data_IF_991993760738
#
_entry.id   IF_991993760738
#
_cell.length_a   1.000
_cell.length_b   1.000
_cell.length_c   1.000
_cell.angle_alpha   90.00
_cell.angle_beta   90.00
_cell.angle_gamma   90.00
#
_symmetry.space_group_name_H-M   'P 1'
#
loop_
_entity.id
_entity.type
_entity.pdbx_description
1 polymer ?
#
# COMPACT_ATOMS: atom_id res chain seq x y z
N UNK A 1 -24.69 17.89 4.34
CA UNK A 1 -24.49 18.01 5.25
C UNK A 1 -24.49 16.70 6.39
N UNK A 2 -24.71 15.50 6.52
CA UNK A 2 -24.53 14.73 7.24
C UNK A 2 -23.24 13.66 7.02
N UNK A 3 -23.69 13.86 5.38
CA UNK A 3 -22.66 12.89 4.86
C UNK A 3 -21.15 13.70 4.85
N UNK A 4 -20.94 14.94 5.23
CA UNK A 4 -20.19 15.63 5.19
C UNK A 4 -19.01 15.70 6.13
N UNK A 5 -19.94 15.37 7.70
CA UNK A 5 -19.67 15.91 8.54
C UNK A 5 -18.93 14.16 8.88
N UNK A 6 -19.25 13.06 8.81
CA UNK A 6 -18.88 11.90 8.68
C UNK A 6 -17.87 10.99 7.78
N UNK A 7 -17.56 12.28 7.03
CA UNK A 7 -16.49 12.40 6.12
C UNK A 7 -15.55 12.87 6.82
N UNK A 8 -15.70 14.41 7.31
CA UNK A 8 -15.04 14.96 8.00
C UNK A 8 -14.07 13.91 9.40
N UNK A 9 -15.09 13.29 10.36
CA UNK A 9 -14.45 12.70 11.41
C UNK A 9 -13.59 11.35 10.75
N UNK A 10 -14.01 10.63 9.71
CA UNK A 10 -13.30 9.94 9.21
C UNK A 10 -12.11 9.78 8.39
N UNK A 11 -12.07 10.98 7.38
CA UNK A 11 -10.95 11.66 6.66
C UNK A 11 -9.45 12.29 7.82
N UNK A 12 -10.09 12.95 8.72
CA UNK A 12 -9.99 14.07 9.81
C UNK A 12 -9.09 13.29 10.67
N UNK A 13 -9.87 12.69 11.61
CA UNK A 13 -9.43 12.16 12.57
C UNK A 13 -9.50 10.53 13.14
N UNK A 14 -10.16 9.70 12.08
CA UNK A 14 -10.12 8.53 12.31
C UNK A 14 -8.57 7.70 11.22
N UNK A 15 -8.72 8.15 10.14
CA UNK A 15 -7.88 8.02 9.31
C UNK A 15 -6.25 8.24 9.85
N UNK A 16 -6.10 9.59 10.12
CA UNK A 16 -4.57 9.62 10.50
C UNK A 16 -4.63 9.08 11.80
N UNK A 17 -5.23 8.76 12.68
CA UNK A 17 -4.98 8.25 13.86
C UNK A 17 -4.72 6.45 13.41
N UNK A 18 -5.16 6.05 13.19
CA UNK A 18 -5.17 4.41 12.50
C UNK A 18 -4.08 4.23 11.77
N UNK A 19 -3.65 5.26 10.45
CA UNK A 19 -2.54 5.28 9.81
C UNK A 19 -0.87 5.75 11.26
N UNK A 20 -1.41 6.52 11.71
CA UNK A 20 -0.14 6.68 12.91
C UNK A 20 0.40 5.68 13.91
N UNK A 21 -0.89 5.01 14.35
CA UNK A 21 -0.99 3.82 15.13
C UNK A 21 -0.29 2.25 14.45
N UNK A 22 -0.81 2.55 13.10
CA UNK A 22 -0.10 1.67 12.16
C UNK A 22 1.49 1.81 12.10
N UNK A 23 1.86 2.99 11.84
CA UNK A 23 3.47 2.99 10.99
C UNK A 23 4.17 3.51 12.17
N UNK A 24 3.67 3.67 13.72
CA UNK A 24 4.35 3.17 14.76
C UNK A 24 5.13 2.22 15.26
N UNK A 25 3.63 0.71 14.91
CA UNK A 25 3.93 -0.40 14.83
C UNK A 25 4.64 -0.96 14.14
N UNK A 26 5.04 -0.39 12.94
CA UNK A 26 5.52 -0.94 12.08
C UNK A 26 7.03 -0.16 12.22
N UNK A 27 7.31 0.94 12.68
CA UNK A 27 8.41 0.88 12.74
C UNK A 27 9.51 0.20 13.74
N UNK A 28 8.31 -0.81 14.29
CA UNK A 28 9.34 -1.59 15.31
C UNK A 28 8.99 -3.32 15.00
N UNK A 29 8.66 -3.64 14.30
CA UNK A 29 8.84 -4.78 13.52
C UNK A 29 10.01 -5.37 13.00
N UNK A 30 9.96 -6.41 12.84
CA UNK A 30 11.63 -7.07 12.02
C UNK A 30 11.48 -6.70 10.33
N UNK A 31 10.55 -7.08 9.73
CA UNK A 31 10.00 -7.11 8.13
C UNK A 31 8.21 -7.22 8.10
N UNK A 32 7.78 -6.46 6.74
CA UNK A 32 6.21 -6.47 6.75
C UNK A 32 6.09 -6.51 5.23
N UNK A 33 5.14 -6.85 4.54
CA UNK A 33 4.44 -7.09 3.33
C UNK A 33 3.96 -5.57 2.87
N UNK A 34 4.04 -5.23 1.52
CA UNK A 34 3.09 -4.64 1.10
C UNK A 34 2.15 -5.00 0.06
N UNK A 35 1.03 -4.60 0.12
CA UNK A 35 0.08 -5.31 -1.26
C UNK A 35 -0.61 -3.66 -1.69
N UNK A 36 -0.70 -3.69 -3.26
CA UNK A 36 -1.16 -2.55 -3.25
C UNK A 36 -2.64 -3.10 -4.56
N UNK A 37 -3.31 -2.16 -4.70
CA UNK A 37 -4.29 -2.60 -5.91
C UNK A 37 -4.71 -1.62 -6.53
N UNK A 38 -5.20 -1.77 -7.72
CA UNK A 38 -5.43 -0.25 -8.28
C UNK A 38 -7.46 -0.27 -8.70
N UNK A 39 -7.77 0.56 -8.08
CA UNK A 39 -9.26 0.70 -8.14
C UNK A 39 -9.69 2.40 -8.96
N UNK A 40 -10.33 1.81 -9.98
CA UNK A 40 -11.15 3.22 -10.72
C UNK A 40 -12.14 4.00 -9.86
N UNK A 41 -11.46 5.00 -10.77
CA UNK A 41 -13.52 6.60 -10.24
C UNK A 41 -12.71 7.05 -11.04
N UNK A 42 -13.54 6.78 -12.37
CA UNK A 42 -13.64 7.86 -13.63
C UNK A 42 -12.12 7.38 -14.29
N UNK A 43 -11.39 8.37 -14.69
CA UNK A 43 -9.89 8.49 -15.22
C UNK A 43 -9.21 9.07 -14.21
N UNK A 44 -9.40 8.77 -12.55
CA UNK A 44 -8.43 8.75 -11.98
C UNK A 44 -8.29 7.40 -11.15
N UNK A 45 -7.10 6.56 -10.76
CA UNK A 45 -7.05 5.30 -9.95
C UNK A 45 -6.76 5.70 -8.45
N UNK A 46 -7.18 5.30 -7.98
CA UNK A 46 -6.85 5.40 -6.48
C UNK A 46 -6.51 3.86 -6.03
N UNK A 47 -5.14 3.79 -5.11
CA UNK A 47 -4.55 3.02 -5.47
C UNK A 47 -3.93 2.47 -3.93
N UNK A 48 -4.82 2.02 -2.39
CA UNK A 48 -4.33 1.90 -1.63
C UNK A 48 -3.11 0.89 -1.43
N UNK A 49 -2.02 1.58 -0.59
CA UNK A 49 -1.22 1.11 -0.12
C UNK A 49 -0.97 0.22 1.37
N UNK A 50 -1.31 -1.43 1.23
CA UNK A 50 -1.57 -1.66 2.33
C UNK A 50 -0.11 -2.46 3.07
N UNK A 51 -0.45 -2.69 4.24
CA UNK A 51 0.56 -3.12 5.18
C UNK A 51 -0.19 -4.48 5.74
N UNK A 52 1.29 -5.89 5.61
CA UNK A 52 0.71 -6.76 6.74
C UNK A 52 1.83 -6.97 7.65
N UNK A 53 1.79 -7.16 8.92
CA UNK A 53 3.20 -7.61 9.69
C UNK A 53 3.20 -8.33 10.77
N UNK A 54 3.72 -9.22 11.16
CA UNK A 54 3.37 -9.76 12.98
C UNK A 54 3.69 -9.21 13.79
N UNK A 55 2.43 -8.73 14.62
CA UNK A 55 2.48 -8.51 15.96
C UNK A 55 2.51 -8.67 16.83
N UNK A 56 3.07 -8.49 18.48
CA UNK A 56 2.83 -8.91 19.21
C UNK A 56 1.24 -9.87 19.91
N UNK A 57 0.21 -9.17 19.03
CA UNK A 57 -0.89 -9.95 19.40
C UNK A 57 -1.35 -10.46 18.09
N UNK A 58 -0.19 -10.95 17.38
CA UNK A 58 -0.69 -11.86 15.99
C UNK A 58 -0.32 -10.90 14.85
N UNK A 59 -1.10 -11.60 13.26
CA UNK A 59 -0.96 -10.88 12.25
C UNK A 59 -1.76 -9.41 12.28
N UNK A 60 -1.34 -8.25 11.94
CA UNK A 60 -2.04 -7.22 11.25
C UNK A 60 -2.15 -6.84 10.23
N UNK A 61 -2.92 -5.45 9.94
CA UNK A 61 -3.22 -5.43 8.57
C UNK A 61 -3.29 -3.69 8.61
N UNK A 62 -2.58 -2.65 7.83
CA UNK A 62 -3.00 -1.50 7.90
C UNK A 62 -2.77 -0.73 6.23
N UNK A 63 -3.57 -0.15 6.23
CA UNK A 63 -3.59 0.96 5.40
C UNK A 63 -2.10 1.94 5.67
N UNK A 64 -1.22 2.32 4.97
CA UNK A 64 -0.66 3.12 4.77
C UNK A 64 -1.29 4.65 4.32
N UNK A 65 -1.32 4.72 2.69
CA UNK A 65 -1.65 5.63 1.98
C UNK A 65 -2.78 5.04 0.95
N UNK A 66 -3.46 6.24 0.66
CA UNK A 66 -3.98 6.09 -0.85
C UNK A 66 -3.33 6.85 -1.71
N UNK A 67 -2.91 6.48 -2.96
CA UNK A 67 -1.99 7.34 -4.00
C UNK A 67 -3.06 7.06 -5.07
N UNK A 68 -3.21 8.61 -5.42
CA UNK A 68 -4.25 9.06 -6.80
C UNK A 68 -3.14 8.90 -7.84
N UNK A 69 -3.46 8.24 -8.63
CA UNK A 69 -2.17 8.09 -9.92
C UNK A 69 -3.16 8.44 -11.58
N UNK A 70 -2.89 9.39 -12.58
CA UNK A 70 -3.37 9.14 -13.45
C UNK A 70 -2.95 8.02 -14.92
N UNK A 71 -1.42 8.05 -14.72
CA UNK A 71 -0.48 7.42 -14.81
C UNK A 71 -0.21 5.90 -14.61
N UNK A 72 -0.36 4.41 -15.12
CA UNK A 72 -0.36 3.26 -14.87
C UNK A 72 1.21 2.56 -14.96
N UNK A 73 2.12 3.36 -14.87
CA UNK A 73 3.36 2.79 -15.83
C UNK A 73 4.43 2.40 -14.38
N UNK A 74 5.01 1.28 -14.57
CA UNK A 74 5.61 0.16 -13.51
C UNK A 74 6.72 1.15 -12.46
N UNK A 75 7.31 2.38 -13.26
CA UNK A 75 8.30 3.37 -12.63
C UNK A 75 7.56 4.20 -11.86
N UNK A 76 6.43 5.17 -12.26
CA UNK A 76 5.26 6.11 -11.22
C UNK A 76 4.72 5.11 -10.12
N UNK A 77 4.59 3.58 -10.17
CA UNK A 77 4.24 3.29 -9.17
C UNK A 77 5.22 2.78 -8.52
N UNK A 78 6.40 2.32 -8.41
CA UNK A 78 7.40 2.20 -7.70
C UNK A 78 7.76 3.28 -7.39
N UNK A 79 8.10 4.46 -7.52
CA UNK A 79 8.74 5.98 -7.57
C UNK A 79 7.53 6.40 -6.01
N UNK A 80 6.21 6.07 -6.20
CA UNK A 80 5.04 6.22 -5.42
C UNK A 80 5.08 5.38 -3.96
N UNK A 81 5.34 4.36 -4.33
CA UNK A 81 5.40 3.25 -3.29
C UNK A 81 6.89 3.75 -2.48
N UNK A 82 7.73 3.44 -3.12
CA UNK A 82 9.16 4.30 -2.24
C UNK A 82 9.07 5.22 -1.58
N UNK A 83 8.32 6.45 -2.18
CA UNK A 83 7.91 7.92 -1.31
C UNK A 83 7.27 7.54 0.06
N UNK A 84 5.84 6.68 -0.23
CA UNK A 84 4.94 6.25 1.00
C UNK A 84 5.98 5.69 1.74
N UNK A 85 6.94 4.74 1.70
CA UNK A 85 7.59 4.05 2.65
C UNK A 85 8.73 4.89 3.52
N UNK A 86 9.41 6.16 2.61
CA UNK A 86 10.26 7.28 3.33
C UNK A 86 9.83 8.24 4.23
N UNK A 87 8.21 9.03 3.36
CA UNK A 87 7.58 9.62 4.20
C UNK A 87 7.03 8.96 5.45
N UNK A 88 6.87 7.50 5.20
CA UNK A 88 6.38 7.31 6.99
C UNK A 88 7.83 6.79 7.55
N UNK A 89 9.47 6.47 7.75
CA UNK A 89 9.99 6.41 7.73
C UNK A 89 10.24 5.44 8.34
N UNK A 90 9.91 3.90 7.10
CA UNK A 90 9.99 2.97 7.04
C UNK A 90 11.11 2.19 6.16
N UNK A 91 11.81 1.68 6.94
CA UNK A 91 12.99 1.34 6.26
C UNK A 91 13.11 0.04 4.67
N UNK A 92 13.08 0.21 3.66
CA UNK A 92 12.78 -0.36 2.38
C UNK A 92 13.50 -1.98 3.14
N UNK A 93 14.46 -1.54 3.21
CA UNK A 93 15.38 -3.13 3.67
C UNK A 93 14.26 -4.61 4.89
N UNK A 94 13.00 -3.63 5.43
CA UNK A 94 12.41 -4.69 5.81
C UNK A 94 11.23 -5.25 5.43
N UNK A 95 11.01 -4.88 3.78
CA UNK A 95 9.88 -4.96 2.84
C UNK A 95 10.65 -6.43 2.44
N UNK A 96 9.60 -7.46 3.12
CA UNK A 96 10.21 -9.12 2.36
C UNK A 96 9.20 -9.69 1.27
N UNK A 97 7.80 -9.28 0.99
CA UNK A 97 7.24 -9.45 0.22
C UNK A 97 6.13 -8.17 -0.76
N UNK A 98 5.87 -7.85 -1.88
CA UNK A 98 5.47 -6.81 -2.66
C UNK A 98 3.76 -7.71 -3.23
N UNK A 99 2.74 -7.54 -2.68
CA UNK A 99 1.57 -8.57 -3.45
C UNK A 99 1.34 -7.18 -4.45
N UNK A 100 -0.02 -7.75 -5.32
CA UNK A 100 -0.59 -7.09 -6.52
C UNK A 100 -1.50 -7.99 -7.58
N UNK A 101 -2.32 -7.34 -8.40
CA UNK A 101 -2.74 -8.20 -9.71
C UNK A 101 -1.68 -8.55 -10.16
N UNK A 102 -2.15 -9.98 -11.07
CA UNK A 102 -0.81 -9.90 -12.31
C UNK A 102 -1.19 -9.83 -13.60
N UNK A 103 -0.82 -8.43 -13.31
CA UNK A 103 -0.79 -7.32 -14.50
C UNK A 103 0.53 -6.99 -14.84
N UNK A 104 0.55 -7.05 -16.21
CA UNK A 104 2.62 -6.76 -16.77
C UNK A 104 3.27 -5.71 -16.26
N UNK A 105 2.73 -4.52 -15.80
CA UNK A 105 3.09 -3.29 -14.56
C UNK A 105 3.57 -3.90 -13.41
N UNK A 106 2.45 -4.71 -12.82
CA UNK A 106 3.26 -5.42 -11.31
C UNK A 106 4.38 -6.27 -11.25
N UNK A 107 3.63 -7.70 -12.22
CA UNK A 107 4.58 -8.46 -12.29
C UNK A 107 5.28 -8.80 -13.16
N UNK A 108 5.46 -8.21 -14.52
CA UNK A 108 6.23 -8.98 -15.49
C UNK A 108 7.69 -9.14 -15.33
N UNK A 109 8.48 -10.07 -15.98
CA UNK A 109 9.73 -9.89 -15.59
C UNK A 109 10.70 -9.42 -15.73
N UNK A 110 10.46 -8.01 -16.53
CA UNK A 110 12.11 -7.31 -17.09
C UNK A 110 11.75 -5.66 -16.26
N UNK A 111 10.86 -5.64 -16.95
CA UNK A 111 10.35 -3.90 -16.31
C UNK A 111 8.59 -4.34 -15.74
N UNK A 112 8.47 -4.04 -14.48
CA UNK A 112 7.28 -4.12 -13.46
C UNK A 112 7.72 -3.38 -12.13
N UNK A 113 7.05 -3.11 -11.58
CA UNK A 113 6.76 -3.21 -10.22
C UNK A 113 7.33 -3.94 -9.27
N UNK A 114 7.24 -5.17 -9.39
CA UNK A 114 7.91 -5.72 -8.87
C UNK A 114 9.20 -6.24 -9.31
N UNK A 115 9.90 -6.19 -10.53
CA UNK A 115 11.23 -6.23 -11.01
C UNK A 115 11.89 -5.16 -10.55
N UNK A 116 11.25 -3.99 -10.63
CA UNK A 116 11.97 -2.81 -9.86
C UNK A 116 12.53 -2.80 -8.72
N UNK A 117 11.83 -3.33 -7.56
CA UNK A 117 11.69 -3.34 -5.96
C UNK A 117 12.78 -4.74 -5.65
N UNK A 118 12.74 -5.46 -6.96
CA UNK A 118 13.61 -6.65 -6.36
C UNK A 118 15.24 -6.65 -6.62
N UNK A 119 15.09 -5.84 -7.73
CA UNK A 119 16.74 -5.10 -8.21
C UNK A 119 17.31 -4.25 -6.90
N UNK A 120 16.19 -3.40 -5.89
CA UNK A 120 16.44 -2.67 -4.78
C UNK A 120 16.82 -3.66 -3.39
N UNK A 121 15.95 -4.90 -3.44
CA UNK A 121 15.66 -5.31 -2.62
C UNK A 121 16.02 -6.90 -3.05
N UNK A 122 17.41 -7.84 -2.72
CA UNK A 122 17.47 -9.16 -3.04
C UNK A 122 16.82 -10.05 -2.52
N UNK A 123 15.99 -10.73 -3.13
CA UNK A 123 15.25 -11.63 -1.80
C UNK A 123 13.97 -11.20 -1.05
N UNK A 124 13.45 -10.42 -2.04
CA UNK A 124 11.86 -9.97 -2.24
C UNK A 124 10.93 -10.95 -3.00
N UNK A 125 10.14 -11.23 -2.09
CA UNK A 125 9.29 -12.79 -2.45
C UNK A 125 8.12 -11.75 -2.68
N UNK A 126 7.59 -12.79 -3.91
CA UNK A 126 6.38 -11.70 -4.76
C UNK A 126 5.19 -12.62 -4.10
N UNK A 127 4.54 -11.56 -3.29
CA UNK A 127 3.03 -12.10 -2.70
C UNK A 127 1.30 -12.10 -3.35
N UNK A 128 0.98 -12.60 -2.77
CA UNK A 128 -0.77 -12.26 -3.79
C UNK A 128 -1.69 -11.27 -2.73
N UNK A 129 -2.05 -10.82 -3.97
CA UNK A 129 -2.74 -9.68 -3.68
C UNK A 129 -3.81 -10.39 -2.22
N UNK A 130 -4.40 -9.37 -1.50
CA UNK A 130 -5.32 -9.67 -0.11
C UNK A 130 -6.77 -9.59 -1.45
N UNK A 131 -7.70 -10.44 -1.07
CA UNK A 131 -9.09 -10.82 -1.82
C UNK A 131 -9.94 -10.01 -1.52
N UNK A 132 -9.53 -9.33 -0.28
CA UNK A 132 -10.87 -7.99 -0.28
C UNK A 132 -10.29 -6.96 -0.85
N UNK A 133 -8.94 -6.26 -1.36
CA UNK A 133 -8.54 -4.66 -0.96
C UNK A 133 -9.52 -4.58 -2.16
N UNK A 134 -9.84 -5.06 -3.19
CA UNK A 134 -10.84 -4.40 -4.43
C UNK A 134 -12.79 -4.14 -3.34
N UNK A 135 -12.80 -4.09 -2.32
CA UNK A 135 -13.61 -4.10 -1.71
C UNK A 135 -13.85 -3.00 -0.49
N UNK A 136 -12.21 -2.49 0.23
CA UNK A 136 -11.82 -1.25 0.65
C UNK A 136 -12.34 -0.22 -0.43
N UNK A 137 -12.08 -0.29 -1.81
CA UNK A 137 -12.11 0.69 -2.46
C UNK A 137 -14.01 1.08 -2.76
N UNK A 138 -14.85 0.17 -2.47
CA UNK A 138 -16.16 0.57 -2.96
C UNK A 138 -17.14 1.04 -1.60
N UNK A 139 -16.01 1.08 -0.41
CA UNK A 139 -16.34 2.28 0.83
C UNK A 139 -15.64 3.60 1.14
N UNK A 140 -14.39 3.50 0.49
CA UNK A 140 -13.64 5.12 0.28
C UNK A 140 -14.33 5.52 -0.36
N UNK A 141 -15.65 6.23 -0.30
CA UNK A 141 -15.91 7.78 -0.77
C UNK A 141 -17.25 7.55 -1.61
#
# INVERSE_FOLDING_TARGET
MAKDYAREIACNVLAPSLTYYIVTELQNVSSFSICYDASHKGNTKMIPIMVQFFSRTGVKHGILEFLEQMHESADALFTNIKYVLEANELKSNKLVSLGSDNNYVNVGNHHSVFALFEKLLPGLIKGKKYSNISKFSLVAL
#
